data_IF_719522563807
#
_entry.id   IF_719522563807
#
_cell.length_a   1.000
_cell.length_b   1.000
_cell.length_c   1.000
_cell.angle_alpha   90.00
_cell.angle_beta   90.00
_cell.angle_gamma   90.00
#
_symmetry.space_group_name_H-M   'P 1'
#
loop_
_entity.id
_entity.type
_entity.pdbx_description
1 polymer ?
#
# COMPACT_ATOMS: atom_id res chain seq x y z
N UNK A 1 -24.87 46.29 31.05
CA UNK A 1 -26.44 45.81 30.97
C UNK A 1 -25.98 43.74 30.63
N UNK A 2 -26.07 43.67 31.55
CA UNK A 2 -26.13 42.04 32.35
C UNK A 2 -26.98 41.19 31.06
N UNK A 3 -26.23 39.92 31.24
CA UNK A 3 -27.25 38.26 30.75
C UNK A 3 -25.67 37.70 31.02
N UNK A 4 -26.00 37.10 32.29
CA UNK A 4 -25.33 35.80 32.99
C UNK A 4 -26.68 34.76 32.05
N UNK A 5 -25.56 33.94 31.21
CA UNK A 5 -26.32 32.71 30.89
C UNK A 5 -26.54 31.72 31.97
N UNK A 6 -27.71 31.55 32.75
CA UNK A 6 -27.68 30.08 33.62
C UNK A 6 -27.75 29.28 33.31
N UNK A 7 -27.42 27.92 33.68
CA UNK A 7 -27.80 26.39 33.01
C UNK A 7 -28.96 25.46 34.56
N UNK A 8 -29.64 25.08 34.19
CA UNK A 8 -30.32 24.53 35.12
C UNK A 8 -30.22 22.85 35.03
N UNK A 9 -29.35 22.21 36.22
CA UNK A 9 -29.12 20.82 36.24
C UNK A 9 -30.78 20.65 36.90
N UNK A 10 -31.06 19.44 36.40
CA UNK A 10 -32.52 18.68 37.10
C UNK A 10 -32.24 17.48 36.49
N UNK A 11 -31.89 16.31 37.81
CA UNK A 11 -31.70 15.66 37.89
C UNK A 11 -32.91 14.25 37.92
N UNK A 12 -32.75 12.82 37.88
CA UNK A 12 -33.71 12.25 38.61
C UNK A 12 -35.06 11.67 36.96
N UNK A 13 -34.79 9.91 37.07
CA UNK A 13 -34.71 8.73 37.39
C UNK A 13 -34.35 7.74 36.45
N UNK A 14 -34.34 6.79 37.07
CA UNK A 14 -34.04 5.57 37.30
C UNK A 14 -34.75 4.24 35.95
N UNK A 15 -34.07 3.39 35.59
CA UNK A 15 -34.42 2.01 35.24
C UNK A 15 -34.91 1.27 34.07
N UNK A 16 -34.16 0.61 33.18
CA UNK A 16 -33.96 -0.72 33.06
C UNK A 16 -33.01 -1.47 32.65
N UNK A 17 -32.24 -2.16 33.40
CA UNK A 17 -32.39 -3.20 33.87
C UNK A 17 -32.04 -4.06 32.41
N UNK A 18 -31.19 -4.64 32.31
CA UNK A 18 -30.60 -6.22 31.40
C UNK A 18 -30.67 -5.72 29.75
N UNK A 19 -29.34 -5.68 29.10
CA UNK A 19 -28.90 -6.58 27.94
C UNK A 19 -27.46 -6.72 27.73
N UNK A 20 -27.07 -7.87 28.16
CA UNK A 20 -25.84 -8.21 28.13
C UNK A 20 -26.25 -9.24 26.99
N UNK A 21 -25.08 -9.32 26.02
CA UNK A 21 -25.43 -10.54 24.83
C UNK A 21 -25.38 -9.91 23.28
N UNK A 22 -24.10 -10.31 22.91
CA UNK A 22 -24.31 -10.25 21.46
C UNK A 22 -24.65 -9.40 20.45
N UNK A 23 -23.21 -9.00 19.93
CA UNK A 23 -23.16 -8.76 18.39
C UNK A 23 -21.34 -8.91 17.95
N UNK A 24 -20.39 -9.27 18.57
CA UNK A 24 -19.20 -9.72 18.44
C UNK A 24 -19.47 -10.97 17.30
N UNK A 25 -20.03 -10.64 16.16
CA UNK A 25 -19.61 -11.19 14.78
C UNK A 25 -19.93 -10.32 13.49
N UNK A 26 -18.69 -9.24 13.18
CA UNK A 26 -18.57 -8.86 12.13
C UNK A 26 -16.98 -8.69 11.76
N UNK A 27 -16.47 -9.84 12.06
CA UNK A 27 -15.71 -10.37 11.21
C UNK A 27 -16.26 -11.32 9.84
N UNK A 28 -16.98 -10.10 9.09
CA UNK A 28 -16.90 -11.17 7.42
C UNK A 28 -15.38 -11.37 6.85
N UNK A 29 -15.09 -12.63 7.30
CA UNK A 29 -13.88 -12.81 6.30
C UNK A 29 -14.24 -13.11 4.84
N UNK A 30 -14.05 -12.25 4.13
CA UNK A 30 -14.86 -12.45 2.97
C UNK A 30 -13.57 -13.59 2.21
N UNK A 31 -14.16 -14.35 1.63
CA UNK A 31 -12.85 -15.53 1.22
C UNK A 31 -12.06 -15.01 0.38
N UNK A 32 -10.92 -15.57 0.64
CA UNK A 32 -9.26 -15.11 -0.51
C UNK A 32 -10.13 -15.99 -2.02
N UNK A 33 -10.33 -15.67 -3.03
CA UNK A 33 -10.76 -16.43 -3.86
C UNK A 33 -9.51 -16.84 -4.25
N UNK A 34 -9.32 -18.53 -4.08
CA UNK A 34 -8.64 -19.27 -4.68
C UNK A 34 -8.86 -19.21 -6.41
N UNK A 35 -7.58 -19.30 -6.88
CA UNK A 35 -7.16 -19.57 -7.83
C UNK A 35 -7.19 -20.37 -8.67
N UNK A 36 -9.04 -20.45 -8.98
CA UNK A 36 -9.89 -21.18 -10.03
C UNK A 36 -9.75 -20.08 -11.18
N UNK A 37 -9.12 -20.39 -12.03
CA UNK A 37 -8.78 -20.09 -13.63
C UNK A 37 -10.30 -20.31 -14.14
N UNK A 38 -11.79 -20.16 -14.35
CA UNK A 38 -12.23 -19.60 -15.15
C UNK A 38 -12.07 -17.80 -16.01
N UNK A 39 -11.52 -18.65 -17.23
CA UNK A 39 -11.86 -18.09 -18.36
C UNK A 39 -13.26 -17.35 -18.38
N UNK A 40 -14.18 -16.36 -18.01
CA UNK A 40 -15.21 -15.63 -18.62
C UNK A 40 -14.63 -14.82 -19.55
N UNK A 41 -14.62 -14.74 -21.27
CA UNK A 41 -14.60 -13.75 -21.93
C UNK A 41 -15.59 -12.28 -21.16
N UNK A 42 -14.84 -11.57 -21.00
CA UNK A 42 -15.32 -10.24 -19.98
C UNK A 42 -15.78 -9.80 -18.55
N UNK A 43 -14.92 -11.16 -17.92
CA UNK A 43 -14.42 -10.83 -16.47
C UNK A 43 -13.64 -9.84 -15.99
N UNK A 44 -13.46 -9.23 -14.71
CA UNK A 44 -12.58 -8.73 -14.38
C UNK A 44 -11.43 -9.37 -14.09
N UNK A 45 -10.10 -9.44 -14.73
CA UNK A 45 -8.90 -10.38 -14.18
C UNK A 45 -7.83 -9.68 -14.32
N UNK A 46 -7.62 -9.09 -13.22
CA UNK A 46 -6.17 -8.04 -12.23
C UNK A 46 -5.03 -8.76 -12.69
N UNK A 47 -4.76 -9.92 -12.82
CA UNK A 47 -3.37 -10.98 -12.94
C UNK A 47 -3.38 -10.79 -14.53
N UNK A 48 -4.21 -10.57 -15.42
CA UNK A 48 -3.78 -10.57 -16.90
C UNK A 48 -3.85 -8.70 -16.93
N UNK A 49 -4.26 -7.84 -16.56
CA UNK A 49 -4.39 -6.56 -16.70
C UNK A 49 -2.89 -5.90 -15.98
N UNK A 50 -2.47 -6.63 -14.91
CA UNK A 50 -0.78 -6.06 -15.04
C UNK A 50 -0.28 -6.92 -15.88
N UNK A 51 -0.03 -8.18 -16.51
CA UNK A 51 0.87 -8.84 -16.92
C UNK A 51 0.74 -8.04 -18.48
N UNK A 52 -0.22 -7.68 -19.29
CA UNK A 52 0.08 -6.92 -20.36
C UNK A 52 0.60 -5.45 -20.29
N UNK A 53 0.16 -4.70 -19.10
CA UNK A 53 1.09 -3.42 -18.83
C UNK A 53 2.79 -3.46 -18.08
N UNK A 54 3.07 -4.27 -17.37
CA UNK A 54 4.15 -4.41 -16.63
C UNK A 54 5.16 -3.75 -17.45
N UNK A 55 5.69 -4.87 -18.73
CA UNK A 55 7.15 -4.65 -19.74
C UNK A 55 6.55 -3.42 -20.37
N UNK A 56 5.78 -3.24 -20.71
CA UNK A 56 5.74 -2.21 -21.85
C UNK A 56 4.79 -0.47 -21.11
N UNK A 57 4.66 -0.55 -20.08
CA UNK A 57 4.33 0.95 -19.16
C UNK A 57 4.94 0.56 -17.79
N UNK A 58 4.79 -0.06 -16.95
CA UNK A 58 4.84 -0.04 -15.78
C UNK A 58 6.96 0.08 -15.28
N UNK A 59 7.63 -0.89 -16.24
CA UNK A 59 9.33 -0.73 -16.07
C UNK A 59 9.60 0.96 -16.97
N UNK A 60 9.18 1.35 -17.73
CA UNK A 60 9.86 2.72 -18.30
C UNK A 60 9.43 3.76 -17.62
N UNK A 61 8.41 3.53 -16.90
CA UNK A 61 7.77 4.43 -15.87
C UNK A 61 8.64 4.60 -14.64
N UNK A 62 9.05 3.37 -13.68
CA UNK A 62 9.53 3.49 -13.01
C UNK A 62 11.00 3.52 -13.46
N UNK A 63 11.62 3.56 -13.90
CA UNK A 63 12.76 3.54 -14.42
C UNK A 63 13.02 5.03 -15.01
N UNK A 64 11.82 5.85 -15.29
CA UNK A 64 11.76 7.54 -15.69
C UNK A 64 11.56 8.00 -14.22
N UNK A 65 10.95 7.32 -13.53
CA UNK A 65 10.87 8.37 -12.16
C UNK A 65 11.22 7.79 -10.99
N UNK A 66 11.45 6.78 -10.80
CA UNK A 66 12.38 6.84 -9.63
C UNK A 66 14.23 7.68 -9.36
N UNK A 67 14.02 8.38 -8.02
CA UNK A 67 14.97 9.15 -7.89
C UNK A 67 15.85 7.92 -7.05
N UNK A 68 17.19 8.95 -6.95
CA UNK A 68 18.14 8.08 -5.86
C UNK A 68 17.68 8.08 -4.31
N UNK A 69 17.43 7.02 -3.83
CA UNK A 69 17.15 7.39 -1.85
C UNK A 69 17.70 8.02 -1.46
N UNK A 70 18.96 8.88 -1.56
CA UNK A 70 19.10 10.03 -1.04
C UNK A 70 18.58 10.92 -1.74
N UNK A 71 18.23 11.21 -2.73
CA UNK A 71 17.65 12.87 -3.31
C UNK A 71 16.44 12.44 -3.00
N UNK A 72 15.41 10.84 -3.07
CA UNK A 72 13.68 11.02 -2.67
C UNK A 72 13.87 10.96 -1.16
N UNK A 73 14.90 10.63 0.36
CA UNK A 73 14.87 10.53 1.52
C UNK A 73 15.05 12.59 1.42
N UNK A 74 16.18 13.06 1.37
CA UNK A 74 16.20 14.46 1.52
C UNK A 74 15.24 15.56 1.33
N UNK A 75 14.63 15.28 -0.02
CA UNK A 75 13.67 16.00 -0.39
C UNK A 75 12.27 15.54 0.10
N UNK A 76 12.08 14.43 0.73
CA UNK A 76 10.62 14.08 1.23
C UNK A 76 10.42 14.42 2.63
N UNK A 77 11.88 15.13 3.37
CA UNK A 77 12.21 15.23 4.65
C UNK A 77 11.35 17.16 4.72
N UNK A 78 12.26 17.67 3.73
CA UNK A 78 12.43 18.78 3.39
C UNK A 78 11.25 19.63 2.83
N UNK A 79 10.65 18.88 1.70
CA UNK A 79 9.42 19.00 1.22
C UNK A 79 8.24 18.01 0.43
N UNK A 80 7.47 16.95 1.34
CA UNK A 80 7.02 16.08 0.96
C UNK A 80 6.31 15.99 -0.24
N UNK A 81 5.76 17.44 -0.51
CA UNK A 81 4.99 17.26 -1.65
C UNK A 81 5.58 17.55 -2.98
N UNK A 82 6.45 18.46 -2.99
CA UNK A 82 7.38 18.33 -4.11
C UNK A 82 8.20 16.89 -4.20
N UNK A 83 8.25 16.09 -3.60
CA UNK A 83 9.11 14.71 -3.50
C UNK A 83 7.84 13.92 -3.86
N UNK A 84 6.41 13.80 -3.48
CA UNK A 84 5.60 14.09 -4.27
C UNK A 84 5.42 13.83 -5.88
N UNK A 85 5.24 15.06 -6.15
CA UNK A 85 4.98 15.35 -7.51
C UNK A 85 6.06 15.13 -8.46
N UNK A 86 7.46 14.98 -8.33
CA UNK A 86 9.11 14.12 -8.34
C UNK A 86 8.58 13.00 -8.77
N UNK A 87 8.81 12.12 -7.50
CA UNK A 87 9.24 10.92 -7.52
C UNK A 87 7.98 9.90 -7.36
N UNK A 88 7.00 10.50 -7.03
CA UNK A 88 5.22 9.77 -6.87
C UNK A 88 4.15 10.05 -7.84
N UNK A 89 3.32 10.03 -7.17
CA UNK A 89 2.27 9.72 -7.81
C UNK A 89 1.55 10.83 -7.53
N UNK A 90 1.21 12.24 -8.32
CA UNK A 90 0.92 13.45 -7.82
C UNK A 90 -1.23 13.36 -8.18
N UNK A 91 -1.47 12.05 -8.81
CA UNK A 91 -2.90 11.90 -9.37
C UNK A 91 -3.58 11.48 -7.42
N UNK A 92 -2.77 10.71 -6.83
CA UNK A 92 -2.98 10.07 -5.63
C UNK A 92 -4.59 10.63 -5.23
N UNK A 93 -4.86 9.67 -4.14
CA UNK A 93 -6.61 9.91 -3.63
C UNK A 93 -6.02 11.18 -2.54
N UNK A 94 -6.93 12.52 -2.48
CA UNK A 94 -7.00 13.34 -1.45
C UNK A 94 -6.23 12.88 -0.39
N UNK A 95 -5.25 13.33 0.75
CA UNK A 95 -5.09 12.45 1.83
C UNK A 95 -4.55 11.29 1.80
N UNK A 96 -4.47 10.53 0.98
CA UNK A 96 -3.38 9.60 0.71
C UNK A 96 -1.99 9.78 1.19
N UNK A 97 -1.19 8.83 1.79
CA UNK A 97 0.25 9.37 1.59
C UNK A 97 1.30 8.88 0.72
N UNK A 98 2.38 10.02 0.05
CA UNK A 98 2.95 9.53 -0.77
C UNK A 98 3.57 8.19 -0.67
N UNK A 99 3.38 8.09 -1.66
CA UNK A 99 4.35 6.41 -2.20
C UNK A 99 5.61 7.13 -2.85
N UNK A 100 6.55 6.98 -2.73
CA UNK A 100 7.98 7.20 -3.73
C UNK A 100 8.32 6.10 -4.53
N UNK A 101 8.90 6.66 -6.17
CA UNK A 101 9.72 5.74 -6.38
C UNK A 101 11.05 5.61 -6.50
N UNK A 102 12.03 4.86 -6.02
CA UNK A 102 13.10 5.05 -5.26
C UNK A 102 13.97 3.88 -6.21
N UNK A 103 15.64 4.44 -6.26
CA UNK A 103 16.42 3.47 -7.00
C UNK A 103 17.33 3.09 -6.02
N UNK A 104 17.56 1.87 -4.96
CA UNK A 104 18.45 1.90 -4.06
C UNK A 104 19.34 0.86 -4.64
N UNK A 105 20.66 1.29 -3.95
CA UNK A 105 22.15 0.09 -4.29
C UNK A 105 22.71 0.43 -2.73
N UNK A 106 23.14 -1.19 -2.46
CA UNK A 106 23.64 -1.10 -0.98
C UNK A 106 24.20 -2.57 -0.60
N UNK A 107 24.77 -2.60 0.70
CA UNK A 107 25.10 -3.98 1.23
C UNK A 107 24.12 -4.40 1.99
N UNK A 108 23.04 -5.72 1.63
CA UNK A 108 22.97 -6.58 2.87
C UNK A 108 23.53 -6.74 4.43
N UNK A 109 22.42 -6.40 5.05
CA UNK A 109 23.51 -6.54 6.67
C UNK A 109 22.39 -7.27 7.49
N UNK A 110 20.93 -7.62 7.43
CA UNK A 110 20.44 -8.54 8.09
C UNK A 110 19.19 -9.24 6.69
N UNK A 111 18.83 -10.16 6.64
CA UNK A 111 17.87 -10.64 6.14
C UNK A 111 17.58 -11.65 6.72
N UNK A 112 15.69 -11.38 6.86
CA UNK A 112 15.06 -12.32 7.29
C UNK A 112 13.67 -13.42 6.35
N UNK A 113 14.31 -14.61 6.59
CA UNK A 113 13.78 -15.46 5.23
C UNK A 113 13.10 -16.34 5.39
N UNK A 114 12.56 -16.30 7.06
CA UNK A 114 12.37 -17.54 7.88
C UNK A 114 10.16 -17.13 7.46
N UNK A 115 10.21 -16.11 7.52
CA UNK A 115 8.73 -15.72 7.26
C UNK A 115 8.49 -15.17 5.85
N UNK A 116 7.33 -15.86 5.52
CA UNK A 116 6.55 -15.49 4.45
C UNK A 116 6.47 -13.92 3.64
N UNK A 117 6.49 -12.80 5.13
CA UNK A 117 6.85 -11.85 4.45
C UNK A 117 8.28 -11.56 5.04
N UNK A 118 8.97 -12.06 4.35
CA UNK A 118 10.73 -12.04 4.14
C UNK A 118 11.14 -10.34 3.92
N UNK A 119 12.02 -10.12 4.27
CA UNK A 119 12.42 -8.50 4.24
C UNK A 119 14.27 -8.71 4.17
N UNK A 120 14.56 -7.70 3.61
CA UNK A 120 16.04 -7.35 3.84
C UNK A 120 16.45 -6.13 4.54
N UNK A 121 17.54 -5.87 5.36
CA UNK A 121 17.59 -4.51 5.43
C UNK A 121 18.97 -4.11 4.82
N UNK A 122 19.27 -3.16 3.99
CA UNK A 122 20.38 -2.54 3.57
C UNK A 122 20.59 -1.22 4.07
N UNK A 123 22.12 -1.47 3.69
CA UNK A 123 23.09 -0.34 4.39
C UNK A 123 23.95 0.41 3.12
N UNK A 124 23.59 1.70 3.08
CA UNK A 124 23.36 2.27 1.39
C UNK A 124 24.82 3.57 1.33
N UNK A 125 25.09 3.81 2.46
CA UNK A 125 26.49 4.53 3.16
C UNK A 125 27.44 4.14 3.34
N UNK A 126 27.51 2.50 3.68
CA UNK A 126 28.36 1.45 4.03
C UNK A 126 29.04 1.87 5.82
N UNK A 127 27.98 2.56 6.38
CA UNK A 127 28.13 2.95 8.07
C UNK A 127 28.34 1.54 8.60
N UNK A 128 27.73 0.15 8.79
CA UNK A 128 27.16 -0.97 9.07
C UNK A 128 25.71 -1.02 9.70
N UNK A 129 25.15 0.02 9.65
CA UNK A 129 23.88 0.26 9.99
C UNK A 129 22.61 -0.49 8.74
N UNK A 130 21.49 -0.40 8.75
CA UNK A 130 20.52 -0.35 8.09
C UNK A 130 19.65 1.16 7.35
N UNK A 131 19.47 1.47 6.48
CA UNK A 131 19.29 2.55 6.01
C UNK A 131 17.70 2.62 5.53
N UNK A 132 17.82 1.01 4.84
CA UNK A 132 16.11 0.88 4.12
C UNK A 132 15.91 -0.23 4.29
N UNK A 133 14.53 -1.26 4.71
CA UNK A 133 14.26 -2.27 4.42
C UNK A 133 13.22 -2.98 3.32
N UNK A 134 13.71 -3.28 2.65
CA UNK A 134 13.00 -4.13 1.47
C UNK A 134 12.32 -5.45 1.63
N UNK A 135 10.83 -5.94 1.32
CA UNK A 135 9.87 -6.59 1.06
C UNK A 135 10.21 -7.30 0.18
N UNK A 136 10.95 -8.63 0.36
CA UNK A 136 11.27 -9.64 -0.85
C UNK A 136 10.38 -10.86 -0.78
N UNK A 137 9.99 -11.10 0.27
CA UNK A 137 8.72 -12.57 0.43
C UNK A 137 7.16 -12.70 -0.49
N UNK A 138 7.13 -13.99 -0.41
CA UNK A 138 5.72 -14.25 -1.60
C UNK A 138 4.48 -13.51 -0.72
N UNK A 139 4.84 -12.77 0.55
CA UNK A 139 3.61 -11.95 0.84
C UNK A 139 3.62 -10.50 1.49
N UNK A 140 3.88 -10.28 -0.10
CA UNK A 140 4.24 -8.45 0.04
C UNK A 140 2.65 -7.49 0.25
N UNK A 141 3.08 -7.39 1.04
CA UNK A 141 1.91 -6.15 2.17
C UNK A 141 1.77 -4.98 1.29
N UNK A 142 0.30 -4.42 1.26
CA UNK A 142 0.44 -2.99 0.64
C UNK A 142 -0.20 -2.91 -0.61
N UNK A 143 -0.22 -1.63 -1.37
CA UNK A 143 -0.62 -1.46 -2.53
C UNK A 143 0.38 -0.36 -3.34
N UNK A 144 1.74 0.10 -2.83
CA UNK A 144 2.84 0.97 -2.67
C UNK A 144 3.34 0.98 -4.39
N UNK A 145 2.92 0.02 -4.87
CA UNK A 145 3.22 -0.29 -6.74
C UNK A 145 2.47 0.31 -7.16
N UNK A 146 1.12 -0.19 -6.91
CA UNK A 146 0.01 0.54 -8.03
C UNK A 146 -0.17 2.01 -7.40
N UNK A 147 -0.08 2.31 -6.36
CA UNK A 147 -0.19 3.51 -6.15
C UNK A 147 0.93 4.95 -6.39
N UNK A 148 2.23 4.27 -6.55
CA UNK A 148 3.56 4.62 -7.79
C UNK A 148 2.78 4.82 -9.00
N UNK A 149 1.96 4.78 -9.38
CA UNK A 149 1.42 4.81 -11.14
C UNK A 149 0.65 5.72 -11.47
N UNK A 150 0.98 6.80 -11.80
CA UNK A 150 0.39 7.92 -12.32
C UNK A 150 -0.96 8.04 -12.88
N UNK A 151 -0.66 7.19 -13.93
CA UNK A 151 -1.22 6.36 -14.92
C UNK A 151 -2.24 5.46 -14.51
N UNK A 152 -2.20 5.21 -13.52
CA UNK A 152 -3.45 3.86 -12.48
C UNK A 152 -4.43 4.99 -12.11
N UNK A 153 -5.68 5.15 -11.85
CA UNK A 153 -6.40 6.14 -11.53
C UNK A 153 -7.70 4.84 -11.32
N UNK A 154 -8.18 5.15 -9.57
CA UNK A 154 -9.61 4.31 -9.22
C UNK A 154 -10.79 4.69 -10.11
N UNK A 155 -10.69 5.43 -10.98
CA UNK A 155 -11.92 5.65 -11.67
C UNK A 155 -11.87 4.89 -12.84
N UNK A 156 -10.94 3.98 -12.91
CA UNK A 156 -10.99 3.14 -13.79
C UNK A 156 -11.63 1.95 -13.70
N UNK A 157 -12.37 1.64 -12.01
CA UNK A 157 -11.94 0.62 -11.92
C UNK A 157 -14.08 0.39 -11.05
N UNK A 158 -14.41 -0.32 -11.50
CA UNK A 158 -15.74 -0.73 -10.81
C UNK A 158 -15.92 -0.28 -9.77
N UNK A 159 -14.95 -0.94 -8.82
CA UNK A 159 -15.40 -0.64 -7.17
C UNK A 159 -14.14 -0.79 -6.73
N UNK A 160 -14.30 -0.91 -4.99
CA UNK A 160 -13.22 -0.60 -4.43
C UNK A 160 -12.21 -2.09 -3.87
N UNK A 161 -13.04 -2.93 -4.57
CA UNK A 161 -12.82 -4.28 -4.26
C UNK A 161 -11.76 -4.72 -5.36
N UNK A 162 -12.23 -4.45 -6.75
CA UNK A 162 -11.78 -4.48 -8.21
C UNK A 162 -10.39 -3.96 -7.93
N UNK A 163 -10.18 -2.33 -7.50
CA UNK A 163 -8.96 -1.77 -7.40
C UNK A 163 -8.14 -2.40 -6.31
N UNK A 164 -8.39 -2.51 -4.98
CA UNK A 164 -7.38 -3.88 -4.27
C UNK A 164 -7.08 -4.95 -4.87
N UNK A 165 -7.75 -5.74 -5.74
CA UNK A 165 -7.48 -7.13 -6.29
C UNK A 165 -6.37 -6.39 -7.37
N UNK A 166 -6.22 -5.05 -8.17
CA UNK A 166 -5.62 -5.17 -9.11
C UNK A 166 -4.10 -4.55 -8.51
N UNK A 167 -3.97 -3.92 -7.07
CA UNK A 167 -2.97 -3.36 -6.52
C UNK A 167 -2.34 -5.37 -5.52
N UNK A 168 -3.34 -5.92 -5.37
CA UNK A 168 -2.78 -7.19 -4.76
C UNK A 168 -1.98 -8.18 -6.00
N UNK A 169 -2.64 -8.00 -7.01
CA UNK A 169 -2.07 -8.68 -8.46
C UNK A 169 -0.49 -7.90 -8.71
N UNK A 170 -0.59 -6.86 -8.69
CA UNK A 170 0.91 -6.48 -9.06
C UNK A 170 2.10 -7.09 -7.76
N UNK A 171 1.68 -7.00 -6.64
CA UNK A 171 2.61 -7.89 -5.43
C UNK A 171 3.01 -8.91 -5.66
N UNK A 172 1.53 -9.68 -6.47
CA UNK A 172 1.77 -11.27 -6.99
C UNK A 172 2.67 -11.54 -8.34
N UNK A 173 2.41 -10.76 -9.29
CA UNK A 173 3.42 -10.45 -10.36
C UNK A 173 4.58 -10.49 -10.09
N UNK A 174 5.19 -9.37 -8.79
CA UNK A 174 6.43 -8.76 -8.88
C UNK A 174 6.95 -10.22 -7.68
N UNK A 175 6.33 -10.65 -6.96
CA UNK A 175 6.84 -12.14 -6.30
C UNK A 175 7.50 -12.84 -7.87
N UNK A 176 6.16 -13.55 -8.28
CA UNK A 176 6.24 -14.82 -9.47
C UNK A 176 7.29 -14.03 -10.58
N UNK A 177 7.84 -13.01 -10.58
CA UNK A 177 8.71 -12.65 -12.00
C UNK A 177 9.67 -12.13 -11.33
N UNK A 178 10.38 -11.66 -10.34
CA UNK A 178 11.39 -10.83 -9.80
C UNK A 178 11.97 -11.71 -8.88
N UNK A 179 11.20 -11.61 -7.67
CA UNK A 179 11.47 -12.14 -6.12
C UNK A 179 11.60 -13.61 -5.54
N UNK A 180 10.45 -14.80 -6.80
CA UNK A 180 11.06 -16.05 -6.78
C UNK A 180 12.14 -16.66 -6.52
N UNK A 181 13.10 -15.90 -7.03
CA UNK A 181 14.05 -16.22 -7.87
C UNK A 181 15.39 -15.92 -6.74
N UNK A 182 15.05 -15.39 -5.32
CA UNK A 182 15.65 -14.92 -4.26
C UNK A 182 15.81 -16.38 -3.25
N UNK A 183 16.79 -16.36 -2.75
CA UNK A 183 17.03 -17.58 -1.93
C UNK A 183 15.66 -17.10 -0.57
#
# INVERSE_FOLDING_TARGET
MLKKLTLPALALTAGFALLAGSALTACKIEPTPTEDGSEETGAFNPDRMVEEIWVSKVIPYLEQKAGSFADVQAMAETDPAAAGAKFGNPNKQANAPWTYAVRLDGKIVAANTASRAATIDLDVDNDGQADARIQIGPAMRGTALRDSLDFVNFNDFTNQIDFAQFGKAFNSYVNRTVLSKLP
#
